data_IF_079168487547
#
_entry.id   IF_079168487547
#
_cell.length_a   1.000
_cell.length_b   1.000
_cell.length_c   1.000
_cell.angle_alpha   90.00
_cell.angle_beta   90.00
_cell.angle_gamma   90.00
#
_symmetry.space_group_name_H-M   'P 1'
#
loop_
_entity.id
_entity.type
_entity.pdbx_description
1 polymer ?
#
# COMPACT_ATOMS: atom_id res chain seq x y z
N UNK A 1 22.53 3.34 -2.66
CA UNK A 1 22.30 2.51 -2.00
C UNK A 1 20.83 1.75 -1.58
N UNK A 2 19.80 2.91 -1.11
CA UNK A 2 18.52 2.91 -0.60
C UNK A 2 17.86 1.98 -1.40
N UNK A 3 17.78 2.49 -2.84
CA UNK A 3 17.15 2.21 -3.90
C UNK A 3 17.51 1.29 -4.38
N UNK A 4 18.63 0.20 -4.87
CA UNK A 4 18.50 -1.31 -4.76
C UNK A 4 18.59 -2.10 -4.08
N UNK A 5 18.50 -1.84 -2.42
CA UNK A 5 17.84 -2.69 -1.43
C UNK A 5 16.55 -2.61 -1.14
N UNK A 6 15.81 -1.71 -1.78
CA UNK A 6 14.23 -1.67 -1.53
C UNK A 6 14.19 -2.47 -2.93
N UNK A 7 14.62 -2.81 -3.97
CA UNK A 7 13.89 -3.04 -5.32
C UNK A 7 14.26 -4.95 -4.99
N UNK A 8 15.43 -5.33 -4.32
CA UNK A 8 15.71 -6.14 -4.18
C UNK A 8 14.73 -6.99 -3.07
N UNK A 9 14.08 -6.24 -2.20
CA UNK A 9 13.35 -6.34 -0.96
C UNK A 9 12.16 -6.86 -2.03
N UNK A 10 11.62 -5.77 -2.53
CA UNK A 10 10.10 -5.72 -3.68
C UNK A 10 10.69 -6.85 -4.29
N UNK A 11 11.18 -7.57 -4.73
CA UNK A 11 11.36 -8.57 -6.03
C UNK A 11 11.19 -10.07 -5.31
N UNK A 12 11.61 -9.94 -4.40
CA UNK A 12 11.46 -11.27 -3.39
C UNK A 12 10.58 -11.13 -2.51
N UNK A 13 9.60 -10.30 -2.27
CA UNK A 13 8.43 -10.19 -1.46
C UNK A 13 7.12 -9.94 -1.88
N UNK A 14 7.26 -9.65 -3.71
CA UNK A 14 6.09 -9.26 -4.68
C UNK A 14 5.89 -10.65 -4.57
N UNK A 15 6.09 -12.13 -4.76
CA UNK A 15 5.40 -13.15 -5.82
C UNK A 15 4.34 -14.05 -4.28
N UNK A 16 4.89 -13.17 -3.16
CA UNK A 16 4.23 -14.26 -2.09
C UNK A 16 2.88 -13.68 -1.89
N UNK A 17 2.76 -12.34 -2.20
CA UNK A 17 1.50 -11.62 -1.91
C UNK A 17 0.49 -11.70 -3.69
N UNK A 18 1.08 -12.18 -4.72
CA UNK A 18 0.41 -12.40 -5.80
C UNK A 18 -0.79 -13.66 -5.76
N UNK A 19 -1.63 -13.40 -6.37
CA UNK A 19 -2.71 -15.10 -6.64
C UNK A 19 -1.96 -15.96 -7.32
N UNK A 20 -2.31 -17.07 -6.59
CA UNK A 20 -2.14 -18.33 -7.50
C UNK A 20 -2.05 -18.75 -8.86
N UNK A 21 -3.09 -17.60 -9.87
CA UNK A 21 -3.44 -18.28 -10.87
C UNK A 21 -2.67 -17.19 -11.82
N UNK A 22 -1.76 -16.06 -11.40
CA UNK A 22 -0.68 -15.38 -11.87
C UNK A 22 0.55 -16.16 -12.00
N UNK A 23 0.77 -15.97 -13.50
CA UNK A 23 2.19 -16.87 -13.88
C UNK A 23 3.16 -16.21 -13.92
N UNK A 24 4.27 -17.32 -13.56
CA UNK A 24 5.90 -16.79 -13.49
C UNK A 24 6.19 -15.62 -14.41
N UNK A 25 5.45 -15.66 -15.22
CA UNK A 25 6.34 -14.61 -16.35
C UNK A 25 5.75 -13.05 -16.28
N UNK A 26 4.34 -13.00 -16.13
CA UNK A 26 3.95 -12.29 -15.27
C UNK A 26 4.31 -11.62 -14.21
N UNK A 27 4.62 -12.41 -13.26
CA UNK A 27 5.45 -11.94 -12.39
C UNK A 27 6.68 -11.55 -12.57
N UNK A 28 7.45 -11.94 -12.68
CA UNK A 28 8.88 -11.56 -13.43
C UNK A 28 8.94 -9.92 -13.94
N UNK A 29 7.95 -10.37 -15.21
CA UNK A 29 7.58 -8.49 -15.93
C UNK A 29 7.11 -7.83 -14.99
N UNK A 30 6.09 -7.74 -14.43
CA UNK A 30 5.85 -6.39 -13.32
C UNK A 30 6.72 -6.14 -12.37
N UNK A 31 7.71 -7.12 -11.87
CA UNK A 31 8.85 -7.19 -10.83
C UNK A 31 9.72 -6.20 -11.96
N UNK A 32 10.08 -6.51 -12.90
CA UNK A 32 11.20 -5.82 -14.04
C UNK A 32 10.34 -4.10 -14.25
N UNK A 33 9.08 -4.04 -14.81
CA UNK A 33 8.63 -3.06 -14.69
C UNK A 33 7.79 -1.93 -13.68
N UNK A 34 7.43 -2.98 -12.82
CA UNK A 34 6.45 -2.09 -11.88
C UNK A 34 7.14 -1.61 -10.54
N UNK A 35 8.68 -2.76 -10.07
CA UNK A 35 9.28 -2.41 -9.26
C UNK A 35 10.61 -2.53 -9.23
N UNK A 36 10.95 -2.49 -10.79
CA UNK A 36 12.60 -1.65 -11.01
C UNK A 36 13.27 -0.72 -10.16
N UNK A 37 14.31 -0.44 -10.31
CA UNK A 37 15.33 0.61 -9.54
C UNK A 37 14.45 2.24 -10.13
N UNK A 38 14.40 2.10 -11.64
CA UNK A 38 14.44 3.64 -12.23
C UNK A 38 12.16 3.41 -11.63
N UNK A 39 11.86 3.15 -11.36
CA UNK A 39 10.40 3.28 -10.70
C UNK A 39 10.40 3.86 -9.31
N UNK A 40 11.00 3.00 -8.67
CA UNK A 40 11.56 3.42 -7.17
C UNK A 40 12.22 4.94 -6.87
N UNK A 41 13.21 4.88 -8.28
CA UNK A 41 14.40 6.43 -7.99
C UNK A 41 13.50 7.49 -8.30
N UNK A 42 12.24 7.49 -9.33
CA UNK A 42 11.21 7.96 -9.65
C UNK A 42 10.13 8.65 -8.51
N UNK A 43 9.72 7.57 -7.78
CA UNK A 43 8.81 7.63 -6.42
C UNK A 43 9.75 8.46 -5.13
N UNK A 44 10.91 7.51 -4.92
CA UNK A 44 11.90 8.34 -3.81
C UNK A 44 12.23 9.98 -4.29
N UNK A 45 12.64 9.99 -5.08
CA UNK A 45 12.87 11.91 -6.01
C UNK A 45 11.61 12.54 -5.65
N UNK A 46 10.10 12.48 -5.94
CA UNK A 46 9.23 12.99 -5.36
C UNK A 46 8.55 12.95 -3.76
N UNK A 47 8.71 13.35 -3.09
CA UNK A 47 8.20 13.02 -1.53
C UNK A 47 7.30 14.02 -1.32
N UNK A 48 7.06 14.62 -2.54
CA UNK A 48 5.61 15.41 -2.04
C UNK A 48 4.35 14.92 -2.82
N UNK A 49 4.57 13.96 -3.91
CA UNK A 49 3.78 12.89 -4.25
C UNK A 49 3.52 11.15 -3.49
N UNK A 50 4.82 11.14 -2.99
CA UNK A 50 5.24 9.56 -2.86
C UNK A 50 5.80 9.54 -1.43
N UNK A 51 5.10 8.44 -0.68
CA UNK A 51 6.14 8.46 0.81
C UNK A 51 6.55 7.05 0.66
N UNK A 52 7.76 6.71 1.11
CA UNK A 52 8.28 5.18 1.00
C UNK A 52 9.07 5.38 2.81
N UNK A 53 8.37 4.65 3.40
CA UNK A 53 9.12 3.91 4.52
C UNK A 53 9.62 2.87 4.40
N UNK A 54 10.65 2.53 5.23
CA UNK A 54 11.12 1.30 5.52
C UNK A 54 11.60 0.53 6.73
N UNK A 55 11.51 -0.17 6.65
CA UNK A 55 11.95 -0.94 8.31
C UNK A 55 13.63 -1.70 8.08
N UNK A 56 14.00 -1.52 8.85
CA UNK A 56 15.90 -2.21 8.31
C UNK A 56 15.91 -2.87 9.90
N UNK A 57 16.85 -3.63 9.36
CA UNK A 57 17.37 -4.42 10.45
C UNK A 57 19.30 -4.72 10.17
N UNK A 58 19.86 -5.06 11.55
CA UNK A 58 21.33 -5.43 10.80
C UNK A 58 21.39 -6.68 9.82
N UNK A 59 21.75 -6.39 8.42
CA UNK A 59 21.63 -7.22 7.94
C UNK A 59 20.71 -6.50 6.57
N UNK A 60 20.20 -5.70 6.68
CA UNK A 60 19.11 -5.02 5.24
C UNK A 60 17.73 -4.56 5.81
N UNK A 61 17.54 -4.25 4.73
CA UNK A 61 15.98 -4.16 4.56
C UNK A 61 15.09 -5.53 5.02
N UNK A 62 13.85 -5.33 5.64
CA UNK A 62 12.90 -6.74 6.19
C UNK A 62 11.38 -6.29 5.95
N UNK A 63 10.97 -4.74 5.41
CA UNK A 63 9.96 -4.25 4.91
C UNK A 63 9.64 -3.07 4.62
N UNK A 64 8.87 -2.47 3.85
CA UNK A 64 9.00 -1.18 2.99
C UNK A 64 7.19 -0.77 2.94
N UNK A 65 6.95 0.46 2.96
CA UNK A 65 5.48 0.74 2.58
C UNK A 65 5.69 1.82 1.92
N UNK A 66 4.75 1.72 0.37
CA UNK A 66 4.32 2.97 0.08
C UNK A 66 3.32 3.35 -0.01
N UNK A 67 2.84 4.80 0.16
CA UNK A 67 2.05 5.52 0.24
C UNK A 67 2.08 6.96 -1.44
N UNK A 68 0.77 6.95 -1.74
CA UNK A 68 0.56 8.11 -2.40
C UNK A 68 0.13 9.39 -2.11
N UNK A 69 0.59 10.58 -2.24
CA UNK A 69 0.18 11.44 -1.63
C UNK A 69 -0.21 12.82 -2.03
N UNK A 70 -1.26 13.61 -1.96
CA UNK A 70 -0.98 14.95 -3.19
C UNK A 70 -2.36 14.55 -3.92
N UNK A 71 -2.60 15.60 -4.48
CA UNK A 71 -3.73 15.45 -5.37
C UNK A 71 -4.57 14.33 -6.39
N UNK A 72 -3.55 13.95 -7.50
CA UNK A 72 -3.72 12.53 -8.07
C UNK A 72 -3.07 11.23 -7.21
N UNK A 73 -3.33 11.08 -5.67
CA UNK A 73 -2.96 9.95 -4.95
C UNK A 73 -3.86 8.66 -5.20
N UNK A 74 -4.98 8.69 -5.71
CA UNK A 74 -5.81 7.33 -5.80
C UNK A 74 -5.43 7.21 -7.59
N UNK A 75 -6.28 6.17 -7.49
CA UNK A 75 -5.90 5.78 -9.07
C UNK A 75 -7.30 5.96 -9.16
N UNK A 76 -7.35 6.44 -10.27
CA UNK A 76 -9.03 6.80 -11.64
C UNK A 76 -9.90 5.81 -11.27
N UNK A 77 -9.64 4.64 -10.94
CA UNK A 77 -10.72 3.64 -10.97
C UNK A 77 -11.63 3.48 -9.74
N UNK A 78 -10.51 4.60 -8.83
CA UNK A 78 -11.12 4.76 -7.05
C UNK A 78 -12.04 5.98 -7.24
N UNK A 79 -11.47 6.75 -7.90
CA UNK A 79 -12.20 8.15 -7.61
C UNK A 79 -13.52 8.18 -8.52
N UNK A 80 -14.20 7.51 -8.04
CA UNK A 80 -16.11 7.68 -8.09
C UNK A 80 -16.82 8.27 -7.21
N UNK A 81 -17.92 9.10 -7.68
CA UNK A 81 -18.89 9.51 -6.41
C UNK A 81 -19.08 8.81 -5.67
N UNK A 82 -18.95 8.66 -4.14
CA UNK A 82 -19.31 8.00 -3.21
C UNK A 82 -18.46 6.65 -2.78
N UNK A 83 -17.57 6.35 -3.19
CA UNK A 83 -16.40 5.03 -3.18
C UNK A 83 -15.48 5.84 -1.78
N UNK A 84 -14.87 6.38 -2.76
CA UNK A 84 -13.60 7.55 -1.52
C UNK A 84 -13.57 8.80 -1.84
N UNK A 85 -13.46 9.53 -0.89
CA UNK A 85 -12.81 11.04 -1.15
C UNK A 85 -11.45 11.72 -1.54
N UNK A 86 -11.63 12.26 -2.72
CA UNK A 86 -9.96 12.81 -3.09
C UNK A 86 -8.82 13.04 -2.44
N UNK A 87 -9.26 13.55 -1.51
CA UNK A 87 -8.29 14.33 0.26
C UNK A 87 -7.81 13.23 0.50
N UNK A 88 -8.19 11.79 0.58
CA UNK A 88 -7.16 10.69 0.70
C UNK A 88 -5.86 10.20 0.31
N UNK A 89 -5.18 9.65 1.01
CA UNK A 89 -3.55 9.21 0.69
C UNK A 89 -4.17 7.89 0.02
N UNK A 90 -3.35 7.04 -1.19
CA UNK A 90 -3.01 6.10 -1.01
C UNK A 90 -2.12 4.52 -0.82
N UNK A 91 -2.30 3.88 0.09
CA UNK A 91 -1.47 2.73 0.55
C UNK A 91 -1.33 1.97 -0.78
N UNK A 92 -0.48 1.84 -1.56
CA UNK A 92 -0.08 1.34 -2.62
C UNK A 92 0.47 0.21 -2.80
N UNK A 93 1.07 -0.11 -1.63
CA UNK A 93 2.41 -1.46 -1.41
C UNK A 93 2.76 -1.36 0.22
N UNK A 94 2.76 -2.37 0.86
CA UNK A 94 3.20 -2.30 1.99
C UNK A 94 3.72 -4.22 2.33
N UNK A 95 5.01 -4.36 2.01
CA UNK A 95 5.55 -5.78 2.03
C UNK A 95 6.54 -5.98 3.26
N UNK A 96 6.52 -7.07 3.62
CA UNK A 96 7.63 -7.29 4.65
C UNK A 96 7.95 -8.87 4.34
N UNK A 97 9.49 -8.88 4.46
CA UNK A 97 10.17 -10.56 3.96
C UNK A 97 9.22 -11.32 4.93
N UNK A 98 9.42 -12.86 4.41
CA UNK A 98 8.59 -13.66 5.01
C UNK A 98 9.56 -14.29 6.79
N UNK A 99 10.82 -13.90 6.55
CA UNK A 99 11.15 -14.50 7.86
C UNK A 99 10.97 -13.51 8.83
N UNK A 100 10.35 -12.23 8.85
CA UNK A 100 10.03 -10.73 9.77
C UNK A 100 8.08 -10.68 9.66
N UNK A 101 7.59 -11.90 9.10
CA UNK A 101 6.06 -11.83 9.11
C UNK A 101 5.88 -11.91 10.39
N UNK A 102 4.51 -11.43 10.83
CA UNK A 102 4.51 -11.89 12.84
C UNK A 102 5.23 -11.31 13.60
N UNK A 103 6.10 -10.20 13.20
CA UNK A 103 6.99 -9.72 13.92
C UNK A 103 7.03 -8.45 14.55
N UNK A 104 5.84 -7.79 14.05
CA UNK A 104 5.54 -6.55 14.39
C UNK A 104 5.67 -5.38 13.56
N UNK A 105 6.69 -6.12 12.29
CA UNK A 105 7.07 -5.23 11.28
C UNK A 105 6.56 -4.07 10.20
N UNK A 106 4.97 -4.88 9.95
CA UNK A 106 4.31 -4.74 9.07
C UNK A 106 3.44 -3.64 10.22
N UNK A 107 3.40 -3.85 11.28
CA UNK A 107 2.20 -3.10 12.16
C UNK A 107 3.13 -1.85 12.23
N UNK A 108 4.18 -1.27 12.67
CA UNK A 108 5.13 -0.53 12.62
C UNK A 108 5.12 0.41 10.85
N UNK A 109 5.17 -0.52 10.35
CA UNK A 109 5.24 0.23 8.56
C UNK A 109 4.01 0.98 8.58
N UNK A 110 2.58 0.38 8.90
CA UNK A 110 1.21 0.69 8.59
C UNK A 110 0.76 2.12 9.39
N UNK A 111 1.09 1.89 10.60
CA UNK A 111 0.75 3.11 11.60
C UNK A 111 2.04 3.94 11.58
N UNK A 112 3.31 4.11 11.01
CA UNK A 112 4.23 5.55 10.40
C UNK A 112 3.31 6.00 9.18
N UNK A 113 2.81 5.05 8.17
CA UNK A 113 2.14 5.38 7.18
C UNK A 113 1.31 5.97 7.17
N UNK A 114 0.27 5.80 8.16
CA UNK A 114 -0.91 6.41 8.97
C UNK A 114 -0.79 7.87 8.82
N UNK A 115 0.44 7.56 10.42
CA UNK A 115 0.82 8.81 10.93
C UNK A 115 0.78 10.05 9.62
N UNK A 116 1.84 9.95 8.75
CA UNK A 116 2.30 10.72 8.34
C UNK A 116 1.10 11.15 7.01
N UNK A 117 0.52 9.90 6.65
CA UNK A 117 -0.92 11.03 5.89
C UNK A 117 -1.55 11.67 6.93
N UNK A 118 -1.66 11.38 7.83
CA UNK A 118 -2.15 12.19 9.01
C UNK A 118 -2.22 13.49 9.37
N UNK A 119 -0.70 13.82 9.39
CA UNK A 119 0.58 14.65 9.48
C UNK A 119 0.30 15.90 8.39
N UNK A 120 0.01 15.12 7.24
CA UNK A 120 -0.01 16.11 5.69
C UNK A 120 -1.63 16.71 5.59
N UNK A 121 -2.33 16.17 6.38
CA UNK A 121 -4.08 16.79 6.47
C UNK A 121 -4.68 16.09 5.29
N UNK A 122 -4.28 14.49 5.74
CA UNK A 122 -5.83 13.75 4.37
C UNK A 122 -6.61 13.83 5.68
N UNK A 123 -7.66 13.06 5.33
CA UNK A 123 -8.76 12.52 5.54
C UNK A 123 -9.01 11.60 5.83
N UNK A 124 -8.21 10.40 4.87
CA UNK A 124 -8.34 9.16 5.26
C UNK A 124 -7.14 8.34 4.76
N UNK A 125 -6.52 7.05 4.87
CA UNK A 125 -5.92 6.38 3.87
C UNK A 125 -6.88 5.01 3.04
N UNK A 126 -6.65 5.19 1.96
CA UNK A 126 -7.58 3.78 1.26
C UNK A 126 -6.11 3.27 0.82
N UNK A 127 -6.38 1.99 0.46
CA UNK A 127 -6.44 0.92 -0.28
C UNK A 127 -6.94 -0.27 -0.94
N UNK A 128 -6.10 -0.78 -1.61
CA UNK A 128 -7.05 -2.11 -2.14
C UNK A 128 -6.17 -3.36 -2.17
N UNK A 129 -6.80 -4.25 -1.69
CA UNK A 129 -5.89 -5.88 -1.63
C UNK A 129 -7.16 -6.79 -2.56
N UNK A 130 -6.35 -7.96 -2.68
CA UNK A 130 -6.80 -9.29 -3.32
C UNK A 130 -8.25 -9.53 -2.81
N UNK A 131 -9.20 -9.71 -2.82
CA UNK A 131 -10.53 -10.43 -2.20
C UNK A 131 -10.02 -12.04 -1.48
N UNK A 132 -9.13 -12.43 -2.23
CA UNK A 132 -8.80 -14.54 -1.93
C UNK A 132 -7.56 -13.90 -0.86
N UNK A 133 -7.03 -12.91 -0.26
CA UNK A 133 -5.78 -12.37 0.48
C UNK A 133 -6.53 -11.95 1.92
N UNK A 134 -7.29 -13.12 2.75
CA UNK A 134 -8.17 -12.82 3.59
C UNK A 134 -7.04 -12.61 5.07
N UNK A 135 -5.43 -12.74 4.88
CA UNK A 135 -4.70 -12.49 5.62
C UNK A 135 -4.20 -10.95 5.57
N UNK A 136 -4.41 -10.74 4.36
CA UNK A 136 -4.23 -8.96 4.38
C UNK A 136 -5.36 -8.34 4.81
N UNK A 137 -6.54 -8.49 4.75
CA UNK A 137 -8.04 -8.23 5.41
C UNK A 137 -8.36 -8.01 6.71
N UNK A 138 -7.61 -9.11 6.73
CA UNK A 138 -7.76 -9.42 8.28
C UNK A 138 -6.86 -8.32 9.64
N UNK A 139 -5.55 -8.32 8.90
CA UNK A 139 -4.08 -7.10 8.98
C UNK A 139 -4.90 -5.71 9.16
N UNK A 140 -5.11 -5.35 7.86
CA UNK A 140 -6.13 -4.03 8.00
C UNK A 140 -6.95 -3.69 7.92
N UNK A 141 -8.36 -4.64 8.58
CA UNK A 141 -9.50 -4.62 9.81
C UNK A 141 -8.60 -4.37 10.82
N UNK A 142 -7.58 -4.94 12.04
CA UNK A 142 -7.12 -5.00 13.01
C UNK A 142 -6.36 -3.37 13.31
N UNK A 143 -5.59 -2.54 11.97
CA UNK A 143 -5.46 -1.45 11.77
C UNK A 143 -6.61 -0.22 11.87
N UNK A 144 -7.96 -0.61 12.11
CA UNK A 144 -8.98 0.03 11.90
C UNK A 144 -9.32 0.86 10.59
N UNK A 145 -8.89 -0.42 8.71
CA UNK A 145 -9.42 -0.50 8.04
C UNK A 145 -10.51 -0.87 7.67
N UNK A 146 -11.89 -0.29 7.21
CA UNK A 146 -13.21 -1.24 7.04
C UNK A 146 -13.44 -0.83 5.53
N UNK A 147 -13.95 -2.05 5.34
CA UNK A 147 -13.61 -2.53 4.01
C UNK A 147 -15.20 -1.28 3.62
N UNK A 148 -14.92 -0.78 2.31
CA UNK A 148 -15.74 0.46 1.70
C UNK A 148 -16.64 0.01 0.37
N UNK A 149 -15.72 -0.86 -0.60
CA UNK A 149 -15.97 -1.09 -1.74
C UNK A 149 -15.15 -2.74 -2.11
N UNK A 150 -15.85 -3.17 -4.03
CA UNK A 150 -14.93 -3.81 -4.37
C UNK A 150 -14.70 -2.64 -5.56
N UNK A 151 -13.19 -3.22 -6.42
CA UNK A 151 -12.74 -2.79 -7.58
C UNK A 151 -12.29 -4.48 -8.55
N UNK A 152 -12.70 -4.38 -10.05
CA UNK A 152 -12.03 -5.18 -10.57
C UNK A 152 -11.09 -4.04 -11.65
N UNK A 153 -10.33 -5.06 -11.98
CA UNK A 153 -9.15 -4.32 -12.96
C UNK A 153 -8.73 -5.28 -14.00
N UNK A 154 -7.58 -5.24 -15.03
CA UNK A 154 -7.15 -5.84 -15.74
C UNK A 154 -5.51 -6.10 -15.67
N UNK A 155 -5.07 -6.97 -15.39
CA UNK A 155 -3.69 -7.38 -15.27
C UNK A 155 -3.18 -8.19 -16.08
N UNK A 156 -2.55 -7.76 -17.37
CA UNK A 156 -1.65 -8.76 -18.53
C UNK A 156 -3.19 -9.67 -18.99
N UNK A 157 -4.21 -9.22 -19.13
CA UNK A 157 -5.22 -9.90 -19.60
C UNK A 157 -6.33 -11.09 -18.94
N UNK A 158 -5.87 -10.29 -17.44
CA UNK A 158 -6.24 -11.38 -16.44
C UNK A 158 -7.37 -10.30 -15.29
N UNK A 159 -8.16 -10.71 -14.98
CA UNK A 159 -9.10 -9.69 -14.41
C UNK A 159 -8.83 -10.38 -12.61
N UNK A 160 -8.75 -8.95 -11.75
CA UNK A 160 -8.08 -9.36 -10.87
C UNK A 160 -9.05 -8.31 -9.73
N UNK A 161 -9.82 -9.02 -8.73
CA UNK A 161 -10.84 -8.57 -8.06
C UNK A 161 -9.56 -8.05 -6.35
N UNK A 162 -10.08 -6.71 -6.47
CA UNK A 162 -9.44 -6.37 -5.00
C UNK A 162 -10.79 -5.88 -4.57
N UNK A 163 -10.71 -5.96 -2.58
CA UNK A 163 -11.60 -5.20 -1.62
C UNK A 163 -11.13 -3.68 -1.27
N UNK A 164 -11.81 -2.83 -1.55
CA UNK A 164 -11.33 -1.53 -1.29
C UNK A 164 -11.65 -1.33 0.35
N UNK A 165 -10.55 -1.10 1.37
CA UNK A 165 -10.67 -0.97 2.03
C UNK A 165 -9.54 0.77 2.71
N UNK A 166 -10.79 1.35 3.65
CA UNK A 166 -10.31 3.12 3.74
C UNK A 166 -10.36 2.87 5.52
N UNK A 167 -9.56 3.63 5.92
CA UNK A 167 -9.21 4.40 7.03
C UNK A 167 -9.27 5.77 7.37
N UNK A 168 -10.42 6.13 8.45
CA UNK A 168 -10.88 7.64 8.55
C UNK A 168 -9.64 8.06 9.33
N UNK A 169 -8.97 8.87 9.16
CA UNK A 169 -8.20 10.14 9.58
C UNK A 169 -8.47 11.42 10.90
N UNK A 170 -9.70 12.06 10.04
CA UNK A 170 -10.40 12.83 11.03
C UNK A 170 -10.97 12.17 12.09
N UNK A 171 -11.05 12.50 13.44
CA UNK A 171 -11.72 12.55 14.36
C UNK A 171 -12.98 12.30 13.91
N UNK A 172 -13.92 11.27 14.31
CA UNK A 172 -15.36 11.09 14.27
C UNK A 172 -15.53 12.24 15.19
N UNK A 173 -16.42 12.87 14.79
CA UNK A 173 -16.76 14.54 15.12
C UNK A 173 -16.98 14.07 16.87
N UNK A 174 -15.90 15.27 17.57
CA UNK A 174 -15.72 15.34 18.63
C UNK A 174 -17.08 16.80 18.65
N UNK A 175 -18.59 15.78 20.05
CA UNK A 175 -19.21 16.79 19.98
C UNK A 175 -18.57 18.34 21.02
N UNK A 176 -19.07 19.06 20.57
CA UNK A 176 -18.34 20.41 21.15
C UNK A 176 -19.43 20.69 22.00
N UNK A 177 -19.88 20.39 23.16
CA UNK A 177 -20.55 20.84 24.34
C UNK A 177 -20.13 22.48 24.42
N UNK A 178 -21.20 22.89 23.79
CA UNK A 178 -21.69 24.45 23.83
C UNK A 178 -21.87 24.98 25.50
#
# INVERSE_FOLDING_TARGET
EDVVAVCELAARTFPDACPENLSQEAIVEHVATQLSADVFDALISDPKRHRLFVAEVPGGLVGYVLTHVGPDALPSDLVRPGRVDEGSAYLSKCYVDEAWRGSGVADALIERAVADARDMGHEAVVLGTNRGNKNAQAFYKRHGFRRRSTRTFDVGGVLNHDVVMVRDLTPTGGVTLA
#
